data_IF_388908227712
#
_entry.id   IF_388908227712
#
_cell.length_a   1.000
_cell.length_b   1.000
_cell.length_c   1.000
_cell.angle_alpha   90.00
_cell.angle_beta   90.00
_cell.angle_gamma   90.00
#
_symmetry.space_group_name_H-M   'P 1'
#
loop_
_entity.id
_entity.type
_entity.pdbx_description
1 polymer ?
#
# COMPACT_ATOMS: atom_id res chain seq x y z
N UNK A 1 -20.04 15.43 9.60
CA UNK A 1 -20.67 14.91 8.79
C UNK A 1 -21.59 13.89 8.73
N UNK A 2 -22.56 14.06 7.91
CA UNK A 2 -24.11 12.78 8.45
C UNK A 2 -23.79 12.06 7.85
N UNK A 3 -24.84 10.94 8.79
CA UNK A 3 -24.67 9.41 8.64
C UNK A 3 -24.97 8.92 7.20
N UNK A 4 -25.88 9.48 6.40
CA UNK A 4 -26.20 9.54 4.99
C UNK A 4 -24.98 9.71 4.24
N UNK A 5 -24.18 10.73 4.77
CA UNK A 5 -22.76 10.76 3.47
C UNK A 5 -21.90 9.93 3.72
N UNK A 6 -21.92 9.60 4.96
CA UNK A 6 -20.54 8.64 5.87
C UNK A 6 -21.06 7.18 5.08
N UNK A 7 -22.29 6.79 4.97
CA UNK A 7 -22.74 5.60 3.91
C UNK A 7 -22.31 5.57 2.67
N UNK A 8 -22.18 6.86 2.06
CA UNK A 8 -22.07 6.91 1.06
C UNK A 8 -20.84 7.11 0.45
N UNK A 9 -19.74 7.63 0.78
CA UNK A 9 -18.56 7.18 0.97
C UNK A 9 -17.79 6.00 1.35
N UNK A 10 -18.52 5.11 2.02
CA UNK A 10 -18.79 3.51 2.66
C UNK A 10 -18.97 2.77 1.50
N UNK A 11 -19.58 3.45 0.10
CA UNK A 11 -19.68 2.48 -1.38
C UNK A 11 -19.12 2.39 -1.92
N UNK A 12 -17.91 3.23 -2.08
CA UNK A 12 -16.72 2.74 -2.72
C UNK A 12 -15.82 1.76 -2.54
N UNK A 13 -15.47 1.08 -3.96
CA UNK A 13 -14.72 -0.17 -3.83
C UNK A 13 -13.46 -0.39 -3.97
N UNK A 14 -13.23 -1.27 -3.14
CA UNK A 14 -11.54 -1.11 -2.94
C UNK A 14 -10.81 -2.63 -2.99
N UNK A 15 -9.47 -3.21 -3.33
CA UNK A 15 -8.39 -3.57 -3.25
C UNK A 15 -8.01 -3.64 -1.54
N UNK A 16 -7.64 -4.49 -1.42
CA UNK A 16 -6.22 -4.17 -0.18
C UNK A 16 -5.05 -4.24 -0.61
N UNK A 17 -3.96 -3.73 0.15
CA UNK A 17 -2.66 -3.76 -0.46
C UNK A 17 -1.70 -3.81 0.90
N UNK A 18 -0.38 -3.95 0.64
CA UNK A 18 0.30 -3.81 1.68
C UNK A 18 1.38 -2.63 1.10
N UNK A 19 1.50 -1.34 1.05
CA UNK A 19 2.61 -0.48 1.19
C UNK A 19 3.58 -0.45 2.09
N UNK A 20 4.69 -0.26 1.31
CA UNK A 20 6.00 -0.58 1.74
C UNK A 20 7.03 0.46 1.49
N UNK A 21 7.52 1.30 2.40
CA UNK A 21 8.78 2.04 2.05
C UNK A 21 9.66 1.65 3.02
N UNK A 22 10.91 2.07 2.87
CA UNK A 22 12.02 2.36 3.54
C UNK A 22 12.83 3.92 3.54
N UNK A 23 13.50 4.71 4.58
CA UNK A 23 13.66 5.54 4.94
C UNK A 23 14.94 5.87 6.46
N UNK A 24 16.02 6.33 5.43
CA UNK A 24 17.10 6.05 6.45
C UNK A 24 17.34 4.39 7.18
N UNK A 25 17.51 3.91 6.45
CA UNK A 25 17.49 2.26 6.93
C UNK A 25 16.41 1.87 7.38
N UNK A 26 15.48 2.65 8.15
CA UNK A 26 14.34 2.01 8.75
C UNK A 26 12.96 1.54 7.73
N UNK A 27 12.55 0.31 7.86
CA UNK A 27 11.58 -0.42 6.87
C UNK A 27 10.08 0.12 7.76
N UNK A 28 9.42 0.69 6.79
CA UNK A 28 7.30 0.83 7.36
C UNK A 28 6.88 0.54 6.04
N UNK A 29 5.71 -0.36 6.40
CA UNK A 29 4.70 -0.88 6.11
C UNK A 29 3.44 -0.84 6.69
N UNK A 30 2.15 -0.60 5.74
CA UNK A 30 1.10 -0.50 5.75
C UNK A 30 -0.05 -1.03 5.32
N UNK A 31 -1.24 -1.44 5.55
CA UNK A 31 -2.30 -1.99 4.81
C UNK A 31 -3.09 -1.16 4.42
N UNK A 32 -3.36 -0.43 2.97
CA UNK A 32 -3.84 0.41 2.24
C UNK A 32 -4.95 0.20 1.49
N UNK A 33 -6.24 0.88 1.28
CA UNK A 33 -7.14 0.57 0.76
C UNK A 33 -7.31 1.84 -0.72
N UNK A 34 -6.88 3.38 -0.43
CA UNK A 34 -6.87 4.23 -1.35
C UNK A 34 -5.93 4.21 -2.13
N UNK A 35 -5.82 3.58 -3.12
CA UNK A 35 -5.05 3.30 -4.16
C UNK A 35 -6.04 3.25 -5.77
N UNK A 36 -5.57 3.57 -6.76
CA UNK A 36 -5.62 3.68 -7.94
C UNK A 36 -5.02 4.15 -8.84
N UNK A 37 -4.49 3.31 -10.36
CA UNK A 37 -3.83 4.04 -11.65
C UNK A 37 -4.49 5.48 -11.61
N UNK A 38 -4.27 6.07 -12.14
CA UNK A 38 -4.27 7.47 -12.61
C UNK A 38 -3.72 7.80 -14.19
N UNK A 39 -2.73 7.22 -14.78
CA UNK A 39 -2.52 7.68 -16.22
C UNK A 39 -1.93 6.15 -16.16
N UNK A 40 -1.57 5.73 -18.05
CA UNK A 40 -0.90 4.46 -18.65
C UNK A 40 0.38 5.37 -18.86
N UNK A 41 0.36 6.31 -19.78
CA UNK A 41 1.42 6.75 -20.45
C UNK A 41 2.48 8.37 -19.72
N UNK A 42 3.20 8.65 -18.49
CA UNK A 42 4.05 7.73 -17.91
C UNK A 42 2.68 6.67 -16.72
N UNK A 43 3.28 5.85 -16.53
CA UNK A 43 2.19 4.59 -15.72
C UNK A 43 2.18 5.16 -14.20
N UNK A 44 1.22 6.22 -14.31
CA UNK A 44 0.91 6.48 -12.85
C UNK A 44 -0.18 6.36 -11.68
N UNK A 45 0.10 5.86 -10.51
CA UNK A 45 -1.15 5.51 -9.65
C UNK A 45 -0.52 6.64 -8.40
N UNK A 46 -1.76 6.53 -7.97
CA UNK A 46 -1.98 7.63 -6.45
C UNK A 46 -2.10 6.71 -5.25
N UNK A 47 -1.43 6.96 -4.07
CA UNK A 47 -1.75 6.19 -2.88
C UNK A 47 -2.12 7.29 -1.83
N UNK A 48 -3.24 7.55 -1.22
CA UNK A 48 -3.52 8.39 0.27
C UNK A 48 -3.11 7.61 1.61
N UNK A 49 -2.48 8.26 2.32
CA UNK A 49 -1.92 7.78 3.24
C UNK A 49 -1.84 8.79 4.27
N UNK A 50 -2.91 8.06 5.41
CA UNK A 50 -2.89 8.68 7.22
C UNK A 50 -1.61 9.47 7.13
N UNK A 51 -1.97 10.77 7.41
CA UNK A 51 -1.16 12.18 8.00
C UNK A 51 -0.44 11.53 9.02
N UNK A 52 1.16 11.65 9.57
CA UNK A 52 1.53 11.09 10.54
C UNK A 52 1.74 10.09 11.03
N UNK A 53 1.28 8.83 10.14
CA UNK A 53 1.51 7.27 10.11
C UNK A 53 2.99 7.58 9.49
N UNK A 54 3.41 6.30 10.23
CA UNK A 54 5.04 5.58 9.90
C UNK A 54 5.82 5.54 8.62
N UNK A 55 4.33 4.79 7.70
CA UNK A 55 4.42 5.10 6.47
C UNK A 55 4.60 5.74 5.45
N UNK A 56 3.60 7.21 5.92
CA UNK A 56 3.22 8.30 5.24
C UNK A 56 4.80 8.88 5.80
N UNK A 57 5.08 9.12 7.33
CA UNK A 57 6.94 9.57 7.16
C UNK A 57 7.79 9.22 5.94
N UNK A 58 7.85 8.13 5.91
CA UNK A 58 8.55 6.80 5.31
C UNK A 58 8.74 7.46 3.82
N UNK A 59 7.67 7.47 3.36
CA UNK A 59 7.20 7.65 1.81
C UNK A 59 7.64 8.94 1.79
N UNK A 60 6.94 10.07 2.21
CA UNK A 60 7.34 11.68 2.42
C UNK A 60 9.13 11.70 2.59
N UNK A 61 9.94 11.41 3.50
CA UNK A 61 11.10 11.34 3.53
C UNK A 61 11.93 10.58 2.46
N UNK A 62 11.57 9.16 1.64
CA UNK A 62 11.93 8.33 0.79
C UNK A 62 11.79 8.97 -0.70
N UNK A 63 10.82 9.57 -0.59
CA UNK A 63 10.00 9.52 -2.31
C UNK A 63 9.89 8.64 -2.82
N UNK A 64 9.62 7.16 -2.29
CA UNK A 64 9.14 6.25 -3.23
C UNK A 64 8.91 5.10 -1.89
N UNK A 65 7.46 3.88 -3.00
CA UNK A 65 7.32 3.04 -1.95
C UNK A 65 6.99 2.52 -2.73
N UNK A 66 6.71 0.56 -2.40
CA UNK A 66 6.28 -0.02 -3.16
C UNK A 66 5.01 -0.65 -2.58
N UNK A 67 4.15 -1.19 -3.61
CA UNK A 67 2.85 -1.43 -3.31
C UNK A 67 2.68 -3.20 -3.83
N UNK A 68 2.16 -3.89 -2.34
CA UNK A 68 2.02 -5.25 -2.31
C UNK A 68 0.80 -5.74 -2.47
N UNK A 69 0.53 -6.37 -3.80
CA UNK A 69 -0.67 -6.92 -4.03
C UNK A 69 -1.27 -8.21 -3.71
N UNK A 70 -2.15 -8.02 -2.75
CA UNK A 70 -3.12 -9.57 -1.60
C UNK A 70 -4.10 -10.21 -2.93
N UNK A 71 -3.57 -11.75 -2.67
CA UNK A 71 -4.83 -12.72 -3.18
C UNK A 71 -5.55 -12.74 -2.17
N UNK A 72 -6.89 -13.19 -2.43
CA UNK A 72 -8.08 -13.31 -1.64
C UNK A 72 -8.13 -14.18 -0.60
N UNK A 73 -7.18 -14.97 0.20
CA UNK A 73 -6.59 -15.86 1.34
C UNK A 73 -5.68 -15.33 1.80
N UNK A 74 -5.03 -13.95 1.14
CA UNK A 74 -4.44 -13.45 1.95
C UNK A 74 -5.00 -12.05 3.50
N UNK A 75 -5.82 -12.20 3.98
CA UNK A 75 -6.70 -11.73 4.82
C UNK A 75 -5.97 -11.49 6.05
N UNK A 76 -5.53 -12.48 6.44
CA UNK A 76 -5.02 -12.46 7.66
C UNK A 76 -3.64 -11.51 7.00
N UNK A 77 -2.39 -11.96 6.36
CA UNK A 77 -1.42 -10.88 5.77
C UNK A 77 -1.78 -9.54 6.10
N UNK A 78 -2.94 -8.89 5.29
CA UNK A 78 -3.37 -7.90 5.49
C UNK A 78 -3.70 -7.53 6.72
N UNK A 79 -4.36 -8.49 7.82
CA UNK A 79 -4.64 -7.69 9.04
C UNK A 79 -3.24 -7.30 9.96
N UNK A 80 -1.99 -8.40 9.74
CA UNK A 80 -1.06 -8.18 10.59
C UNK A 80 0.14 -6.34 10.28
N UNK A 81 -0.35 -5.95 8.77
CA UNK A 81 -0.36 -4.83 8.22
C UNK A 81 -1.15 -3.48 9.13
N UNK A 82 -1.69 -4.06 9.90
CA UNK A 82 -2.52 -2.97 10.95
C UNK A 82 -1.68 -2.57 12.18
N UNK A 83 -0.77 -3.41 12.62
CA UNK A 83 -0.29 -3.41 13.86
C UNK A 83 1.38 -2.61 13.44
N UNK A 84 1.76 -2.00 14.54
CA UNK A 84 3.45 -1.32 14.25
C UNK A 84 3.76 -2.13 13.33
N UNK A 85 4.79 -2.22 12.78
CA UNK A 85 5.80 -2.57 12.15
C UNK A 85 7.14 -3.52 12.86
N UNK A 86 7.35 -4.70 13.03
CA UNK A 86 8.32 -5.36 13.66
C UNK A 86 9.33 -6.06 12.56
N UNK A 87 10.51 -6.00 12.45
CA UNK A 87 11.73 -5.86 11.65
C UNK A 87 12.18 -7.49 12.66
N UNK A 88 12.37 -8.95 11.73
CA UNK A 88 12.86 -9.76 12.32
C UNK A 88 14.20 -10.53 11.40
N UNK A 89 15.13 -10.36 11.14
CA UNK A 89 15.91 -11.00 10.58
C UNK A 89 15.03 -10.22 8.83
N UNK A 90 14.64 -11.40 8.11
CA UNK A 90 14.35 -11.25 6.53
C UNK A 90 12.73 -11.02 6.66
N UNK A 91 12.18 -10.52 7.94
CA UNK A 91 10.62 -10.59 8.18
C UNK A 91 10.15 -9.38 8.63
N UNK A 92 9.48 -8.99 7.86
CA UNK A 92 8.18 -7.91 8.28
C UNK A 92 6.98 -8.42 9.01
N UNK A 93 6.50 -8.54 10.07
CA UNK A 93 5.49 -8.53 10.97
C UNK A 93 4.84 -10.32 10.78
N UNK A 94 6.31 -11.12 10.87
CA UNK A 94 6.30 -12.63 10.43
C UNK A 94 6.10 -12.65 9.23
N UNK A 95 6.56 -12.00 7.95
CA UNK A 95 5.87 -12.26 6.58
C UNK A 95 7.62 -12.25 6.15
N UNK A 96 7.72 -12.96 5.20
CA UNK A 96 9.19 -13.03 4.19
C UNK A 96 8.95 -11.63 3.28
N UNK A 97 10.15 -10.89 3.54
CA UNK A 97 10.48 -10.06 2.36
C UNK A 97 11.85 -10.17 1.99
N UNK A 98 12.54 -9.67 0.42
CA UNK A 98 13.13 -8.79 -0.01
C UNK A 98 13.24 -7.68 -0.68
N UNK A 99 14.53 -6.75 -0.79
CA UNK A 99 14.13 -5.51 -1.47
C UNK A 99 14.20 -5.93 -3.21
N UNK A 100 13.80 -5.05 -3.44
CA UNK A 100 13.47 -4.64 -4.93
C UNK A 100 15.07 -4.43 -5.39
N UNK A 101 14.69 -4.54 -6.58
CA UNK A 101 16.19 -4.14 -7.26
C UNK A 101 16.28 -2.64 -7.50
N UNK A 102 15.42 -1.90 -8.00
CA UNK A 102 15.39 -0.40 -8.19
C UNK A 102 15.30 0.39 -7.57
N UNK A 103 14.56 0.68 -6.27
CA UNK A 103 14.34 1.55 -5.42
C UNK A 103 14.81 0.75 -3.91
N UNK A 104 14.92 -0.22 -3.77
CA UNK A 104 15.66 -1.03 -2.23
C UNK A 104 14.36 -0.99 -1.37
N UNK A 105 13.26 -1.47 -1.50
CA UNK A 105 11.99 -1.41 -1.01
C UNK A 105 11.81 -2.70 -0.34
N UNK A 106 11.23 -2.75 0.24
CA UNK A 106 10.80 -4.44 1.06
C UNK A 106 9.60 -4.91 0.17
N UNK A 107 9.65 -6.04 -0.29
CA UNK A 107 8.44 -6.33 -1.43
C UNK A 107 8.34 -8.14 -0.35
N UNK A 108 6.96 -8.30 0.02
CA UNK A 108 6.26 -9.41 0.33
C UNK A 108 6.56 -10.18 -0.44
N UNK A 109 7.39 -11.50 -0.41
CA UNK A 109 7.40 -12.12 -0.89
C UNK A 109 6.23 -12.98 -1.44
N UNK A 110 5.39 -13.28 -0.17
CA UNK A 110 3.98 -14.56 -0.29
C UNK A 110 3.29 -13.65 -1.35
N UNK A 111 3.26 -12.03 -2.07
CA UNK A 111 2.21 -11.61 -2.83
C UNK A 111 2.26 -11.75 -4.25
N UNK A 112 1.06 -11.93 -4.67
CA UNK A 112 1.19 -12.49 -6.18
C UNK A 112 1.88 -11.48 -7.35
N UNK A 113 1.69 -9.86 -7.03
CA UNK A 113 2.56 -9.16 -7.66
C UNK A 113 2.35 -8.09 -6.93
N UNK A 114 3.43 -7.21 -7.46
CA UNK A 114 4.42 -5.95 -6.24
C UNK A 114 4.94 -4.70 -7.42
N UNK A 115 4.82 -4.07 -7.10
CA UNK A 115 5.46 -2.64 -7.90
C UNK A 115 5.69 -1.69 -7.17
N UNK A 116 6.85 -1.03 -7.58
CA UNK A 116 7.47 -0.17 -7.24
C UNK A 116 7.38 1.71 -7.68
N UNK A 117 7.26 2.81 -6.95
CA UNK A 117 6.97 3.82 -7.38
C UNK A 117 7.90 4.69 -6.84
N UNK A 118 8.25 5.82 -7.87
CA UNK A 118 9.09 6.85 -6.96
C UNK A 118 7.76 7.98 -7.43
N UNK A 119 7.73 8.78 -6.17
CA UNK A 119 6.45 10.05 -5.91
C UNK A 119 7.18 11.00 -6.51
N UNK A 120 6.11 11.39 -7.67
CA UNK A 120 6.81 12.80 -8.47
C UNK A 120 5.99 13.59 -8.36
N UNK A 121 4.38 13.40 -7.09
CA UNK A 121 3.47 14.52 -6.96
C UNK A 121 3.44 14.71 -5.44
N UNK A 122 2.99 15.63 -4.60
CA UNK A 122 2.16 15.45 -3.39
C UNK A 122 1.38 16.49 -3.45
N UNK A 123 -0.15 15.98 -3.29
CA UNK A 123 -1.73 16.56 -2.72
C UNK A 123 -1.56 16.85 -1.31
N UNK A 124 -1.71 17.56 -0.78
CA UNK A 124 -1.52 17.62 1.08
C UNK A 124 -2.78 18.91 1.45
N UNK A 125 -4.23 18.27 1.37
CA UNK A 125 -5.39 18.97 1.73
C UNK A 125 -6.25 18.05 2.77
N UNK A 126 -5.44 17.20 3.72
CA UNK A 126 -6.83 16.19 4.59
C UNK A 126 -5.78 16.06 5.59
N UNK A 127 -6.61 15.10 6.09
CA UNK A 127 -6.30 13.94 7.15
C UNK A 127 -4.91 13.06 6.59
N UNK A 128 -5.02 12.67 5.45
CA UNK A 128 -4.29 12.43 4.73
C UNK A 128 -3.51 12.84 3.43
N UNK A 129 -2.45 12.27 3.03
CA UNK A 129 -1.88 12.84 2.01
C UNK A 129 -1.83 12.01 0.94
N UNK A 130 -2.16 12.62 0.15
CA UNK A 130 -1.79 11.66 -1.66
C UNK A 130 -0.39 12.24 -2.13
N UNK A 131 -0.10 11.02 -2.38
CA UNK A 131 1.28 10.41 -3.19
C UNK A 131 1.02 10.13 -4.37
N UNK A 132 1.18 11.09 -6.00
CA UNK A 132 1.17 10.52 -6.88
C UNK A 132 2.71 9.68 -7.59
N UNK A 133 2.67 8.53 -7.87
CA UNK A 133 4.09 7.66 -7.83
C UNK A 133 3.70 7.28 -9.82
N UNK A 134 5.09 7.43 -9.92
CA UNK A 134 5.81 7.18 -11.31
C UNK A 134 5.94 5.57 -11.30
N UNK A 135 5.06 4.00 -11.22
CA UNK A 135 5.79 3.15 -11.69
C UNK A 135 7.05 2.75 -12.36
N UNK A 136 8.33 2.14 -11.74
CA UNK A 136 9.29 1.95 -12.13
C UNK A 136 9.77 0.71 -12.60
N UNK A 137 9.36 0.12 -11.69
CA UNK A 137 9.86 -1.69 -11.74
C UNK A 137 8.41 -2.48 -11.18
N UNK A 138 8.68 -3.50 -11.65
CA UNK A 138 7.33 -3.93 -10.91
C UNK A 138 6.98 -5.80 -11.59
N UNK A 139 6.22 -6.59 -10.80
CA UNK A 139 6.18 -7.91 -11.24
C UNK A 139 4.94 -8.40 -11.23
N UNK A 140 4.56 -9.62 -11.69
CA UNK A 140 3.75 -10.49 -11.75
C UNK A 140 4.48 -11.78 -11.39
N UNK A 141 4.16 -12.14 -10.37
CA UNK A 141 5.46 -13.31 -9.84
C UNK A 141 4.21 -14.32 -10.08
N UNK A 142 2.91 -14.47 -9.59
CA UNK A 142 1.86 -15.33 -10.16
C UNK A 142 0.68 -14.89 -10.26
N UNK A 143 -0.09 -15.47 -11.18
CA UNK A 143 -1.53 -15.22 -11.20
C UNK A 143 -2.55 -15.74 -10.17
N UNK A 144 -3.19 -14.87 -9.15
CA UNK A 144 -4.19 -15.02 -8.28
C UNK A 144 -5.77 -15.25 -9.19
N UNK A 145 -6.01 -16.40 -8.44
CA UNK A 145 -8.03 -16.49 -9.10
C UNK A 145 -8.49 -15.38 -8.70
N UNK A 146 -8.60 -14.87 -7.62
CA UNK A 146 -8.87 -13.92 -6.89
C UNK A 146 -8.11 -12.97 -6.23
N UNK A 147 -8.34 -11.50 -6.66
CA UNK A 147 -7.48 -10.83 -5.46
C UNK A 147 -8.16 -10.29 -3.83
N UNK A 148 -7.45 -10.12 -3.27
CA UNK A 148 -8.70 -9.21 -2.28
C UNK A 148 -9.00 -8.13 -2.05
N UNK A 149 -10.37 -8.05 -2.19
CA UNK A 149 -11.80 -7.33 -2.20
C UNK A 149 -11.86 -6.66 -0.71
N UNK A 150 -12.07 -5.48 -0.42
CA UNK A 150 -12.03 -5.03 1.16
C UNK A 150 -13.18 -5.34 1.62
N UNK A 151 -14.76 -5.69 0.88
CA UNK A 151 -15.83 -6.13 1.37
C UNK A 151 -16.12 -7.53 1.24
N UNK A 152 -15.04 -8.55 1.45
CA UNK A 152 -15.27 -9.88 1.41
C UNK A 152 -14.44 -10.05 2.27
N UNK A 153 -13.67 -8.81 3.15
CA UNK A 153 -12.87 -8.94 4.52
C UNK A 153 -14.19 -8.46 5.31
N UNK A 154 -15.39 -8.34 5.57
CA UNK A 154 -16.27 -6.82 6.61
C UNK A 154 -15.45 -5.88 6.91
N UNK A 155 -14.48 -5.38 6.48
CA UNK A 155 -13.75 -4.29 6.80
C UNK A 155 -13.65 -2.79 5.96
N UNK A 156 -14.18 -2.13 6.89
CA UNK A 156 -14.65 -0.28 6.01
C UNK A 156 -13.42 0.53 6.54
N UNK A 157 -12.85 1.60 5.51
CA UNK A 157 -12.09 2.55 6.14
C UNK A 157 -12.43 3.62 4.70
N UNK A 158 -13.18 4.39 5.11
CA UNK A 158 -14.19 5.62 4.60
C UNK A 158 -15.19 5.56 5.13
N UNK A 159 -16.01 6.69 5.16
CA UNK A 159 -16.94 7.02 5.77
C UNK A 159 -17.04 8.31 6.68
#
# INVERSE_FOLDING_TARGET
MSEAFRKALRTLTYGLYVVTSRSGGELSAATVNFLTQTSFNPPLVVVALKRDSGLQRAVESSRSFAVNVLSADQKQLAADFFKPVKVEGNNINGHPFRLSRTLSLPVLEECPAWFECQVVEKVDQGDHVIYVGKVVDGELVRQADRYLVMWDTGWYYGG
#
